data_IF_700463664470
#
_entry.id   IF_700463664470
#
_cell.length_a   1.000
_cell.length_b   1.000
_cell.length_c   1.000
_cell.angle_alpha   90.00
_cell.angle_beta   90.00
_cell.angle_gamma   90.00
#
_symmetry.space_group_name_H-M   'P 1'
#
loop_
_entity.id
_entity.type
_entity.pdbx_description
1 polymer ?
#
# COMPACT_ATOMS: atom_id res chain seq x y z
N UNK A 1 -24.78 -11.77 6.98
CA UNK A 1 -24.43 -10.88 6.45
C UNK A 1 -23.93 -9.49 7.61
N UNK A 2 -23.07 -8.76 7.65
CA UNK A 2 -22.28 -8.00 8.50
C UNK A 2 -22.85 -6.60 8.38
N UNK A 3 -23.01 -5.15 9.11
CA UNK A 3 -22.88 -4.32 8.52
C UNK A 3 -21.74 -3.59 8.89
N UNK A 4 -20.68 -2.71 7.88
CA UNK A 4 -19.67 -2.55 7.64
C UNK A 4 -19.48 -1.32 7.76
N UNK A 5 -18.80 -0.37 8.53
CA UNK A 5 -17.94 0.55 8.11
C UNK A 5 -16.69 0.92 7.54
N UNK A 6 -16.99 1.30 6.32
CA UNK A 6 -15.64 1.73 5.28
C UNK A 6 -15.26 3.02 4.96
N UNK A 7 -13.70 3.58 5.92
CA UNK A 7 -12.95 4.63 5.64
C UNK A 7 -12.52 4.68 5.01
N UNK A 8 -12.22 5.99 3.89
CA UNK A 8 -11.38 5.76 3.30
C UNK A 8 -11.08 5.19 1.85
N UNK A 9 -12.00 5.86 1.10
CA UNK A 9 -12.27 5.83 -0.09
C UNK A 9 -11.23 6.26 -1.58
N UNK A 10 -10.02 5.89 -1.62
CA UNK A 10 -9.01 6.29 -2.24
C UNK A 10 -9.04 5.37 -3.43
N UNK A 11 -8.07 5.08 -4.10
CA UNK A 11 -7.79 4.16 -5.31
C UNK A 11 -8.10 3.16 -5.49
N UNK A 12 -7.35 2.59 -4.36
CA UNK A 12 -7.68 0.89 -3.35
C UNK A 12 -8.92 0.95 -2.20
N UNK A 13 -9.01 1.89 -1.74
CA UNK A 13 -10.36 1.69 -0.64
C UNK A 13 -11.91 1.63 -1.43
N UNK A 14 -12.16 2.56 -2.26
CA UNK A 14 -13.22 2.73 -3.01
C UNK A 14 -13.38 1.18 -3.56
N UNK A 15 -12.57 0.46 -4.90
CA UNK A 15 -13.12 -0.67 -5.20
C UNK A 15 -12.75 -1.66 -3.99
N UNK A 16 -11.69 -1.52 -2.74
CA UNK A 16 -12.72 -2.63 -1.59
C UNK A 16 -13.89 -2.50 -1.29
N UNK A 17 -14.16 -1.32 -1.23
CA UNK A 17 -15.54 -1.65 -0.26
C UNK A 17 -17.01 -2.01 -1.66
N UNK A 18 -16.83 -1.04 -2.45
CA UNK A 18 -17.57 -1.89 -3.88
C UNK A 18 -17.15 -3.86 -4.17
N UNK A 19 -16.30 -4.12 -3.52
CA UNK A 19 -16.27 -5.35 -3.35
C UNK A 19 -16.66 -5.99 -2.13
N UNK A 20 -17.00 -5.44 -1.21
CA UNK A 20 -17.75 -6.04 -0.01
C UNK A 20 -19.40 -5.80 -0.40
N UNK A 21 -19.65 -4.28 -0.99
CA UNK A 21 -21.11 -4.41 -1.21
C UNK A 21 -21.34 -5.69 -2.28
N UNK A 22 -20.98 -5.84 -3.22
CA UNK A 22 -20.84 -6.72 -4.41
C UNK A 22 -20.73 -8.19 -3.22
N UNK A 23 -20.46 -8.65 -2.38
CA UNK A 23 -20.68 -9.49 -1.72
C UNK A 23 -21.61 -9.91 -0.76
N UNK A 24 -22.32 -8.22 -0.33
CA UNK A 24 -23.76 -8.91 0.34
C UNK A 24 -23.52 -8.35 1.87
N UNK A 25 -22.49 -7.34 2.09
CA UNK A 25 -22.37 -7.03 3.26
C UNK A 25 -23.25 -5.63 3.20
N UNK A 26 -23.52 -4.93 4.12
CA UNK A 26 -24.30 -3.64 4.53
C UNK A 26 -23.25 -2.41 4.14
N UNK A 27 -22.87 -1.47 3.70
CA UNK A 27 -22.04 -0.20 4.38
C UNK A 27 -22.24 1.36 4.57
N UNK A 28 -21.19 1.33 5.03
CA UNK A 28 -21.31 2.70 5.96
C UNK A 28 -20.44 3.39 5.47
N UNK A 29 -19.87 4.27 4.51
CA UNK A 29 -18.70 4.70 4.06
C UNK A 29 -18.60 6.12 4.18
N UNK A 30 -17.30 6.51 4.54
CA UNK A 30 -17.06 8.04 4.91
C UNK A 30 -15.84 8.08 4.01
N UNK A 31 -15.21 9.25 3.86
CA UNK A 31 -13.76 9.70 2.81
C UNK A 31 -13.87 11.53 3.55
N UNK A 32 -12.61 11.57 3.56
CA UNK A 32 -12.44 13.06 3.84
C UNK A 32 -12.58 13.84 2.66
N UNK A 33 -12.37 13.44 1.62
CA UNK A 33 -13.06 14.32 0.31
C UNK A 33 -14.43 13.29 -0.25
N UNK A 34 -15.54 13.82 0.10
CA UNK A 34 -16.66 13.75 0.44
C UNK A 34 -17.39 12.93 -0.96
N UNK A 35 -16.90 13.76 -2.25
CA UNK A 35 -17.19 13.46 -3.29
C UNK A 35 -16.84 11.73 -3.82
N UNK A 36 -16.09 11.33 -3.06
CA UNK A 36 -15.84 9.82 -3.70
C UNK A 36 -16.80 8.84 -2.50
N UNK A 37 -17.28 9.20 -1.19
CA UNK A 37 -18.12 8.52 -0.45
C UNK A 37 -19.61 8.57 -1.64
N UNK A 38 -19.99 9.72 -2.12
CA UNK A 38 -20.89 10.26 -2.51
C UNK A 38 -20.89 8.84 -4.17
N UNK A 39 -19.80 9.23 -4.68
CA UNK A 39 -19.79 7.85 -5.71
C UNK A 39 -20.17 6.19 -5.01
N UNK A 40 -20.78 6.44 -4.54
CA UNK A 40 -20.96 4.85 -3.35
C UNK A 40 -22.74 5.41 -2.87
N UNK A 41 -23.29 5.90 -3.32
CA UNK A 41 -24.39 6.33 -2.61
C UNK A 41 -25.62 5.13 -3.05
N UNK A 42 -25.24 4.82 -4.20
CA UNK A 42 -26.25 4.02 -5.25
C UNK A 42 -26.64 2.27 -3.80
N UNK A 43 -25.08 2.19 -3.22
CA UNK A 43 -24.57 1.05 -2.51
C UNK A 43 -23.98 0.75 -1.43
N UNK A 44 -24.12 2.01 -0.36
CA UNK A 44 -23.90 2.18 0.82
C UNK A 44 -24.43 3.29 1.20
N UNK A 45 -25.00 3.47 2.15
CA UNK A 45 -25.25 4.89 3.21
C UNK A 45 -23.91 5.78 3.16
N UNK A 46 -24.16 6.97 2.68
CA UNK A 46 -22.90 7.77 3.03
C UNK A 46 -22.54 8.71 4.70
N UNK A 47 -22.29 8.79 5.24
CA UNK A 47 -21.67 9.04 6.75
C UNK A 47 -21.31 10.63 6.95
N UNK A 48 -21.69 11.56 7.44
CA UNK A 48 -20.49 12.51 7.86
C UNK A 48 -19.90 12.89 8.44
N UNK A 49 -19.11 11.41 9.40
CA UNK A 49 -18.48 11.64 9.89
C UNK A 49 -17.92 10.49 10.52
N UNK A 50 -16.09 10.35 10.86
CA UNK A 50 -15.97 8.67 11.15
C UNK A 50 -16.87 8.30 12.14
N UNK A 51 -17.02 8.93 13.33
CA UNK A 51 -17.78 8.83 14.21
C UNK A 51 -19.23 7.79 14.28
N UNK A 52 -19.89 9.19 13.01
CA UNK A 52 -21.49 8.53 12.51
C UNK A 52 -21.65 7.29 11.81
N UNK A 53 -20.11 7.09 11.07
CA UNK A 53 -19.97 5.55 10.71
C UNK A 53 -19.84 4.49 11.37
N UNK A 54 -18.89 5.08 12.39
CA UNK A 54 -18.76 3.72 13.76
C UNK A 54 -20.14 3.24 14.33
N UNK A 55 -20.75 4.30 14.46
CA UNK A 55 -22.06 4.19 15.38
C UNK A 55 -23.04 3.10 14.48
N UNK A 56 -23.19 2.92 13.41
CA UNK A 56 -24.13 2.48 12.51
C UNK A 56 -23.05 1.20 12.06
N UNK A 57 -22.29 0.79 12.55
CA UNK A 57 -21.77 -0.52 12.07
C UNK A 57 -20.79 -1.39 13.67
N UNK A 58 -20.62 -2.44 12.86
CA UNK A 58 -20.09 -3.68 14.06
C UNK A 58 -18.49 -3.80 13.85
N UNK A 59 -18.16 -4.10 12.54
CA UNK A 59 -16.88 -3.76 12.34
C UNK A 59 -16.59 -2.72 11.24
N UNK A 60 -15.30 -2.28 11.52
CA UNK A 60 -14.88 -0.59 10.67
C UNK A 60 -13.62 -1.70 9.81
N UNK A 61 -13.49 -0.68 8.67
CA UNK A 61 -12.39 -0.94 7.72
C UNK A 61 -11.83 0.34 7.58
N UNK A 62 -10.79 0.62 7.94
CA UNK A 62 -9.86 2.11 7.10
C UNK A 62 -8.76 1.40 5.98
N UNK A 63 -8.90 2.10 5.22
CA UNK A 63 -8.08 2.11 3.86
C UNK A 63 -7.48 3.79 3.33
N UNK A 64 -6.10 3.72 4.73
CA UNK A 64 -6.10 5.67 4.75
C UNK A 64 -4.27 5.81 4.28
N UNK A 65 -4.25 6.94 4.13
CA UNK A 65 -2.88 7.19 3.14
C UNK A 65 -1.55 7.07 4.14
N UNK A 66 -1.62 6.86 5.72
CA UNK A 66 -0.26 7.05 6.48
C UNK A 66 -0.87 7.24 8.21
N UNK A 67 0.29 6.79 8.92
CA UNK A 67 -0.20 6.69 10.27
C UNK A 67 -0.69 8.00 10.71
N UNK A 68 -0.32 8.98 10.83
CA UNK A 68 -1.16 10.08 11.34
C UNK A 68 -2.73 10.47 10.71
N UNK A 69 -3.03 9.82 9.56
CA UNK A 69 -4.40 9.82 8.78
C UNK A 69 -5.18 8.72 9.53
N UNK A 70 -5.11 7.90 10.06
CA UNK A 70 -4.77 6.76 11.00
C UNK A 70 -5.66 7.19 12.19
N UNK A 71 -4.50 7.86 12.94
CA UNK A 71 -4.41 8.63 14.20
C UNK A 71 -5.98 9.54 13.94
N UNK A 72 -5.71 10.64 13.30
CA UNK A 72 -6.84 11.10 12.97
C UNK A 72 -8.10 11.21 12.63
N UNK A 73 -8.26 10.14 12.21
CA UNK A 73 -9.82 9.46 11.59
C UNK A 73 -10.36 8.83 12.72
N UNK A 74 -9.55 7.61 13.54
CA UNK A 74 -9.59 7.19 14.46
C UNK A 74 -9.81 7.23 16.04
N UNK A 75 -9.02 8.18 16.52
CA UNK A 75 -8.44 8.74 17.53
C UNK A 75 -9.45 10.52 17.79
N UNK A 76 -9.48 11.34 16.79
CA UNK A 76 -9.95 12.07 16.42
C UNK A 76 -10.84 13.16 16.98
N UNK A 77 -11.11 14.37 17.33
CA UNK A 77 -12.83 14.76 18.00
C UNK A 77 -14.23 14.08 17.26
N UNK A 78 -14.15 13.75 16.39
CA UNK A 78 -15.13 13.03 15.47
C UNK A 78 -15.15 11.79 14.80
N UNK A 79 -13.52 10.96 15.82
CA UNK A 79 -13.48 10.07 14.92
C UNK A 79 -14.03 8.64 15.43
N UNK A 80 -13.60 7.39 14.71
CA UNK A 80 -14.31 6.03 14.74
C UNK A 80 -14.06 5.74 15.86
N UNK A 81 -13.37 5.66 16.41
CA UNK A 81 -13.55 5.58 18.55
C UNK A 81 -14.66 6.16 18.91
N UNK A 82 -15.11 7.20 19.09
CA UNK A 82 -16.62 8.13 19.59
C UNK A 82 -17.56 7.00 19.11
N UNK A 83 -17.95 7.05 17.99
CA UNK A 83 -19.09 5.86 17.12
C UNK A 83 -19.13 4.50 17.95
N UNK A 84 -17.62 3.77 17.56
CA UNK A 84 -17.86 2.06 17.61
C UNK A 84 -18.38 1.82 19.24
N UNK A 85 -19.19 0.92 19.08
CA UNK A 85 -19.58 0.42 20.54
C UNK A 85 -18.66 -0.78 21.10
N UNK A 86 -18.40 -1.23 22.72
CA UNK A 86 -18.19 -2.34 22.94
C UNK A 86 -18.17 -3.43 22.34
N UNK A 87 -17.26 -4.18 21.96
CA UNK A 87 -17.33 -5.78 21.26
C UNK A 87 -17.45 -5.02 19.61
N UNK A 88 -17.16 -4.01 19.48
CA UNK A 88 -16.80 -3.60 17.21
C UNK A 88 -15.45 -4.03 17.33
N UNK A 89 -15.03 -4.47 15.79
CA UNK A 89 -13.51 -4.37 15.64
C UNK A 89 -13.26 -3.28 13.93
N UNK A 90 -12.30 -3.18 14.53
CA UNK A 90 -11.33 -2.36 13.60
C UNK A 90 -10.72 -3.34 12.58
N UNK A 91 -10.55 -3.22 11.96
CA UNK A 91 -9.55 -3.49 10.79
C UNK A 91 -8.55 -2.49 9.91
N UNK A 92 -7.49 -2.13 9.91
CA UNK A 92 -7.01 -1.43 9.61
C UNK A 92 -5.67 -1.81 8.56
N UNK A 93 -6.63 -1.54 6.96
CA UNK A 93 -5.50 -2.26 5.81
C UNK A 93 -4.46 -1.28 5.00
N UNK A 94 -3.94 -0.36 5.72
CA UNK A 94 -3.48 1.12 5.58
C UNK A 94 -2.02 0.31 5.75
N UNK A 95 -1.09 1.40 4.88
CA UNK A 95 0.15 0.81 4.86
C UNK A 95 0.66 2.20 6.17
N UNK A 96 0.80 2.04 7.84
CA UNK A 96 1.16 2.92 8.28
C UNK A 96 2.19 2.79 9.44
N UNK A 97 2.90 1.73 9.48
CA UNK A 97 4.20 1.48 10.11
C UNK A 97 2.96 1.04 11.88
N UNK A 98 4.37 -0.58 12.26
CA UNK A 98 3.67 -0.37 13.46
C UNK A 98 3.54 -0.07 14.94
N UNK A 99 4.06 1.22 14.71
CA UNK A 99 4.04 2.47 15.75
C UNK A 99 2.16 3.32 15.71
N UNK A 100 1.93 3.59 14.53
CA UNK A 100 0.61 4.09 14.56
C UNK A 100 -0.59 2.40 14.98
N UNK A 101 0.10 1.84 14.30
CA UNK A 101 -1.32 0.31 14.52
C UNK A 101 -1.11 0.12 16.05
N UNK A 102 0.10 0.14 16.74
CA UNK A 102 -0.29 -0.21 17.97
C UNK A 102 -0.90 0.56 18.99
N UNK A 103 -0.61 2.16 19.09
CA UNK A 103 -1.28 3.37 19.20
C UNK A 103 -2.90 3.74 19.42
N UNK A 104 -3.09 2.84 17.96
CA UNK A 104 -4.42 2.84 18.29
C UNK A 104 -5.48 1.80 18.35
N UNK A 105 -4.56 0.46 18.24
CA UNK A 105 -5.08 -0.74 19.22
C UNK A 105 -5.21 -0.45 20.75
N UNK A 106 -4.41 0.02 21.58
CA UNK A 106 -4.23 0.36 22.85
C UNK A 106 -5.63 1.14 22.81
N UNK A 107 -5.81 2.17 22.69
CA UNK A 107 -6.64 2.90 22.51
C UNK A 107 -8.23 2.51 22.61
N UNK A 108 -8.36 1.40 21.35
CA UNK A 108 -9.52 1.06 21.03
C UNK A 108 -9.83 0.03 22.09
N UNK A 109 -8.66 -0.66 22.67
CA UNK A 109 -8.81 -1.81 24.06
C UNK A 109 -9.71 -1.00 25.06
N UNK A 110 -8.67 0.22 25.31
CA UNK A 110 -9.53 0.51 26.69
C UNK A 110 -10.93 0.79 26.07
N UNK A 111 -11.40 0.82 25.23
CA UNK A 111 -13.17 1.24 24.80
C UNK A 111 -13.66 -0.42 24.99
N UNK A 112 -12.61 -1.34 24.88
CA UNK A 112 -13.52 -2.74 24.43
C UNK A 112 -13.78 -2.80 23.15
N UNK A 113 -13.22 -2.46 22.32
CA UNK A 113 -13.19 -2.29 20.71
C UNK A 113 -11.98 -3.13 19.90
N UNK A 114 -11.71 -4.41 19.76
CA UNK A 114 -11.04 -5.30 19.02
C UNK A 114 -10.36 -4.48 18.00
N UNK A 115 -8.91 -4.57 17.24
CA UNK A 115 -7.96 -4.41 16.36
C UNK A 115 -7.22 -5.37 15.77
N UNK A 116 -7.34 -5.35 14.23
CA UNK A 116 -6.45 -5.90 13.42
C UNK A 116 -5.77 -5.06 12.27
N UNK A 117 -4.46 -5.12 12.56
CA UNK A 117 -3.92 -4.06 11.51
C UNK A 117 -3.55 -5.63 10.05
N UNK A 118 -3.89 -5.37 9.03
CA UNK A 118 -3.73 -6.01 7.96
C UNK A 118 -3.67 -5.88 6.53
N UNK A 119 -2.39 -4.75 6.69
CA UNK A 119 -2.20 -4.54 5.24
C UNK A 119 -1.87 -4.72 4.26
N UNK A 120 -2.44 -4.72 2.97
CA UNK A 120 -2.22 -5.18 1.29
C UNK A 120 -1.17 -5.47 0.68
N UNK A 121 -1.09 -6.39 0.05
CA UNK A 121 0.31 -6.42 -1.34
C UNK A 121 -0.74 -6.49 -2.43
N UNK A 122 -0.48 -5.77 -3.68
CA UNK A 122 -2.04 -5.62 -4.83
C UNK A 122 -2.17 -4.13 -4.89
N UNK A 123 -2.75 -4.01 -6.78
CA UNK A 123 -3.11 -2.69 -6.96
C UNK A 123 -4.79 -2.96 -7.15
N UNK A 124 -4.86 -1.76 -7.93
CA UNK A 124 -6.52 -1.62 -7.92
C UNK A 124 -7.00 -2.94 -8.73
N UNK A 125 -6.39 -3.74 -9.52
CA UNK A 125 -7.51 -5.27 -10.09
C UNK A 125 -7.50 -5.84 -8.92
N UNK A 126 -6.12 -6.69 -8.23
CA UNK A 126 -6.71 -7.24 -6.88
C UNK A 126 -7.63 -7.06 -5.97
N UNK A 127 -7.89 -5.73 -5.81
CA UNK A 127 -9.02 -4.84 -4.78
C UNK A 127 -9.92 -4.83 -5.37
N UNK A 128 -10.31 -5.09 -6.83
CA UNK A 128 -11.68 -5.17 -7.50
C UNK A 128 -11.90 -6.21 -7.23
N UNK A 129 -11.11 -7.52 -7.46
CA UNK A 129 -10.85 -8.87 -7.53
C UNK A 129 -11.48 -9.83 -5.88
N UNK A 130 -10.77 -9.17 -5.02
CA UNK A 130 -10.71 -9.67 -4.09
C UNK A 130 -9.98 -10.55 -3.89
N UNK A 131 -8.57 -10.26 -4.71
CA UNK A 131 -7.14 -11.32 -4.85
C UNK A 131 -6.10 -10.41 -4.37
N UNK A 132 -6.37 -9.43 -3.35
CA UNK A 132 -5.06 -9.05 -2.37
C UNK A 132 -4.19 -10.20 -1.56
N UNK A 133 -2.92 -9.83 -1.34
CA UNK A 133 -1.83 -10.21 -0.61
C UNK A 133 -2.14 -9.83 0.92
N UNK A 134 -2.36 -10.39 1.64
CA UNK A 134 -2.92 -9.78 3.13
C UNK A 134 -2.07 -10.37 4.53
N UNK A 135 -1.11 -9.48 5.43
CA UNK A 135 -0.50 -9.48 5.76
C UNK A 135 -1.40 -9.13 7.53
N UNK A 136 -1.53 -9.89 8.07
CA UNK A 136 -2.57 -9.24 9.65
C UNK A 136 -1.97 -9.56 10.47
N UNK A 137 -1.95 -8.90 11.29
CA UNK A 137 -1.64 -8.71 13.21
C UNK A 137 -2.57 -8.24 13.97
N UNK A 138 -2.79 -9.44 14.80
CA UNK A 138 -3.69 -8.98 15.75
C UNK A 138 -3.71 -10.09 16.97
N UNK A 139 -4.88 -10.20 17.99
CA UNK A 139 -5.21 -11.20 18.52
C UNK A 139 -5.89 -12.49 17.69
N UNK A 140 -5.49 -13.50 18.21
CA UNK A 140 -6.29 -14.11 17.54
C UNK A 140 -7.84 -14.61 17.06
N UNK A 141 -8.30 -14.60 18.44
CA UNK A 141 -9.81 -14.41 18.50
C UNK A 141 -10.36 -12.85 17.29
N UNK A 142 -9.61 -11.84 17.27
CA UNK A 142 -9.65 -10.44 16.66
C UNK A 142 -9.79 -11.15 15.19
N UNK A 143 -8.68 -11.68 15.11
CA UNK A 143 -8.20 -12.20 12.97
C UNK A 143 -9.57 -12.82 12.43
N UNK A 144 -9.79 -13.68 13.81
CA UNK A 144 -11.01 -14.77 13.32
C UNK A 144 -12.60 -14.27 12.92
N UNK A 145 -12.32 -13.10 13.86
CA UNK A 145 -13.77 -12.37 13.32
C UNK A 145 -13.24 -11.51 12.46
N UNK A 146 -12.21 -11.13 11.37
CA UNK A 146 -11.96 -10.51 10.87
C UNK A 146 -12.11 -11.08 9.78
N UNK A 147 -11.44 -12.79 9.59
CA UNK A 147 -11.42 -13.30 8.33
C UNK A 147 -12.22 -13.26 7.37
N UNK A 148 -13.84 -13.35 7.56
CA UNK A 148 -14.94 -13.55 7.00
C UNK A 148 -14.64 -11.95 5.84
N UNK A 149 -14.62 -10.74 6.11
CA UNK A 149 -14.52 -9.80 5.63
C UNK A 149 -13.00 -9.77 4.35
N UNK A 150 -11.75 -10.25 5.10
CA UNK A 150 -10.88 -10.28 4.70
C UNK A 150 -10.52 -11.40 3.40
N UNK A 151 -11.64 -12.31 3.56
CA UNK A 151 -11.74 -13.75 2.54
C UNK A 151 -12.34 -13.21 1.20
N UNK A 152 -13.10 -11.86 1.54
CA UNK A 152 -13.88 -11.43 0.52
C UNK A 152 -12.54 -10.64 -0.34
N UNK A 153 -12.01 -9.65 0.36
CA UNK A 153 -11.20 -8.89 -0.29
C UNK A 153 -9.50 -9.21 -0.54
N UNK A 154 -9.31 -10.32 -0.19
CA UNK A 154 -8.26 -11.20 -0.81
C UNK A 154 -8.17 -12.23 -1.08
N UNK A 155 -6.44 -12.98 -1.48
CA UNK A 155 -6.68 -14.84 -1.94
C UNK A 155 -6.27 -15.11 -0.07
N UNK A 156 -7.53 -16.42 -0.04
CA UNK A 156 -6.91 -16.88 1.30
C UNK A 156 -5.76 -17.46 1.32
N UNK A 157 -4.59 -18.04 0.17
CA UNK A 157 -3.42 -18.43 0.01
C UNK A 157 -2.63 -17.76 0.51
N UNK A 158 -2.61 -16.13 -0.21
CA UNK A 158 -2.11 -14.99 0.27
C UNK A 158 -2.51 -14.18 1.09
N UNK A 159 -3.21 -14.63 2.76
CA UNK A 159 -3.52 -14.48 3.93
C UNK A 159 -2.96 -15.13 4.61
N UNK A 160 -1.81 -14.32 5.29
CA UNK A 160 -1.05 -14.69 6.69
C UNK A 160 -1.26 -13.91 7.84
N UNK A 161 -1.60 -14.41 9.01
CA UNK A 161 -1.31 -13.92 10.17
C UNK A 161 0.24 -14.15 10.64
N UNK A 162 0.72 -13.02 11.09
CA UNK A 162 1.80 -13.01 11.34
C UNK A 162 2.12 -13.05 12.26
N UNK A 163 1.50 -12.57 13.63
CA UNK A 163 1.80 -12.41 14.90
C UNK A 163 1.12 -11.34 15.45
N UNK A 164 1.65 -10.65 16.75
CA UNK A 164 0.46 -9.73 17.27
C UNK A 164 0.25 -8.33 16.86
N UNK A 165 -0.62 -6.93 17.02
CA UNK A 165 -0.60 -5.96 16.19
C UNK A 165 0.66 -5.39 15.96
N UNK A 166 0.77 -4.30 15.18
CA UNK A 166 1.81 -4.13 14.21
C UNK A 166 2.84 -5.21 13.67
N UNK A 167 2.52 -6.47 13.97
CA UNK A 167 3.25 -7.66 12.63
C UNK A 167 3.28 -7.52 11.12
N UNK A 168 1.56 -7.14 10.76
CA UNK A 168 1.43 -6.94 9.71
C UNK A 168 1.32 -6.35 8.83
N UNK A 169 1.78 -4.88 9.41
CA UNK A 169 2.46 -3.39 9.38
C UNK A 169 3.96 -4.14 9.16
N UNK A 170 4.79 -5.00 9.66
CA UNK A 170 6.21 -5.15 9.78
C UNK A 170 6.51 -5.85 8.57
N UNK A 171 5.86 -7.22 8.19
CA UNK A 171 5.67 -7.76 7.32
C UNK A 171 5.63 -7.07 5.73
N UNK A 172 4.37 -5.80 5.71
CA UNK A 172 4.57 -5.16 5.12
C UNK A 172 5.40 -4.47 4.38
N UNK A 173 5.93 -3.51 5.61
CA UNK A 173 7.27 -2.73 5.70
C UNK A 173 8.16 -3.64 4.65
N UNK A 174 8.69 -4.79 5.22
CA UNK A 174 9.87 -6.12 4.86
C UNK A 174 9.43 -6.22 3.29
N UNK A 175 8.21 -6.27 2.94
CA UNK A 175 7.89 -6.63 1.39
C UNK A 175 7.91 -5.34 0.60
N UNK A 176 7.63 -4.03 1.10
CA UNK A 176 8.14 -2.92 0.14
C UNK A 176 8.84 -2.55 0.24
N UNK A 177 10.45 -2.73 1.08
CA UNK A 177 11.69 -2.50 1.46
C UNK A 177 12.30 -2.97 0.28
N UNK A 178 12.10 -4.80 0.04
CA UNK A 178 12.20 -5.57 -1.29
C UNK A 178 11.74 -5.08 -2.57
N UNK A 179 10.89 -5.04 -2.69
CA UNK A 179 10.03 -4.34 -3.59
C UNK A 179 11.11 -3.04 -4.17
N UNK A 180 10.96 -2.11 -3.32
CA UNK A 180 11.85 -0.76 -3.70
C UNK A 180 13.21 -1.15 -4.13
N UNK A 181 13.94 -1.81 -3.58
CA UNK A 181 15.35 -2.55 -3.65
C UNK A 181 15.54 -3.08 -5.00
N UNK A 182 14.72 -4.05 -5.14
CA UNK A 182 14.76 -5.04 -6.83
C UNK A 182 14.28 -4.14 -7.77
N UNK A 183 13.77 -3.03 -7.53
CA UNK A 183 12.97 -1.93 -8.51
C UNK A 183 14.39 -1.04 -8.75
N UNK A 184 14.84 -0.40 -8.23
CA UNK A 184 16.15 -0.15 -8.16
C UNK A 184 17.34 -0.62 -8.85
N UNK A 185 17.58 -1.90 -8.35
CA UNK A 185 18.76 -2.58 -9.07
C UNK A 185 18.18 -2.92 -10.31
N UNK A 186 16.82 -3.22 -10.81
CA UNK A 186 16.42 -3.64 -12.01
C UNK A 186 16.32 -2.09 -12.90
N UNK A 187 16.01 -1.04 -12.78
CA UNK A 187 16.25 0.43 -13.62
C UNK A 187 17.62 0.44 -13.65
N UNK A 188 19.16 0.54 -12.27
CA UNK A 188 20.26 0.48 -12.64
C UNK A 188 20.54 -0.63 -13.76
N UNK A 189 19.88 -1.37 -13.79
CA UNK A 189 20.65 -2.71 -14.37
C UNK A 189 20.13 -2.68 -16.06
N UNK A 190 19.03 -2.28 -16.29
CA UNK A 190 18.27 -1.22 -17.27
C UNK A 190 19.14 -0.46 -17.86
N UNK A 191 19.17 0.63 -17.19
CA UNK A 191 20.32 1.98 -17.66
C UNK A 191 21.33 1.55 -17.88
N UNK A 192 22.21 0.60 -17.26
CA UNK A 192 23.77 -0.09 -17.74
C UNK A 192 23.39 -0.67 -18.53
N UNK A 193 22.70 -1.56 -19.05
CA UNK A 193 22.82 -2.49 -20.53
C UNK A 193 22.61 -1.32 -21.70
N UNK A 194 21.30 -0.12 -21.37
CA UNK A 194 21.18 0.90 -22.42
C UNK A 194 22.22 1.92 -22.95
N UNK A 195 22.99 2.11 -21.86
CA UNK A 195 24.30 2.98 -21.35
C UNK A 195 25.47 2.43 -22.34
N UNK A 196 25.63 1.16 -22.82
CA UNK A 196 26.51 -0.41 -23.10
C UNK A 196 26.10 -0.18 -24.51
N UNK A 197 24.98 -0.06 -24.99
CA UNK A 197 24.87 -0.06 -26.57
C UNK A 197 23.61 -1.13 -26.72
N UNK A 198 23.58 -1.79 -25.82
CA UNK A 198 22.11 -2.92 -26.23
C UNK A 198 20.58 -2.03 -26.36
N UNK A 199 19.43 -3.15 -27.45
CA UNK A 199 18.49 -2.49 -27.31
C UNK A 199 17.37 -1.89 -26.27
N UNK A 200 16.34 -1.51 -26.34
CA UNK A 200 15.61 -1.62 -24.75
C UNK A 200 15.00 -3.13 -24.50
N UNK A 201 14.65 -3.80 -26.28
CA UNK A 201 14.06 -5.01 -25.78
C UNK A 201 15.15 -6.18 -25.63
N UNK A 202 16.60 -6.23 -25.93
CA UNK A 202 17.04 -7.26 -25.65
C UNK A 202 17.59 -6.87 -24.54
N UNK A 203 18.26 -5.66 -23.73
CA UNK A 203 18.03 -5.67 -22.61
C UNK A 203 16.98 -6.29 -21.58
N UNK A 204 15.85 -6.14 -21.64
CA UNK A 204 14.90 -6.70 -20.83
C UNK A 204 14.62 -8.04 -21.36
N UNK A 205 14.72 -8.51 -22.49
CA UNK A 205 14.81 -9.93 -22.65
C UNK A 205 15.89 -10.34 -21.74
N UNK A 206 17.15 -9.94 -22.18
CA UNK A 206 18.06 -10.89 -21.04
C UNK A 206 18.10 -10.78 -19.41
N UNK A 207 17.02 -9.26 -18.93
CA UNK A 207 16.69 -9.52 -17.34
C UNK A 207 15.65 -10.53 -17.27
N UNK A 208 14.87 -10.84 -18.12
CA UNK A 208 13.18 -11.73 -17.96
C UNK A 208 14.07 -12.93 -18.34
N UNK A 209 14.87 -13.15 -19.11
CA UNK A 209 15.53 -14.67 -19.16
C UNK A 209 16.74 -14.99 -18.19
N UNK A 210 17.48 -14.07 -17.67
CA UNK A 210 18.18 -14.32 -16.68
C UNK A 210 18.19 -15.00 -14.88
N UNK A 211 18.44 -15.64 -14.38
CA UNK A 211 18.45 -15.77 -12.68
C UNK A 211 17.79 -14.67 -11.58
N UNK A 212 17.84 -13.46 -12.51
CA UNK A 212 17.57 -12.08 -12.03
C UNK A 212 16.06 -11.60 -12.22
N UNK A 213 15.56 -12.59 -12.89
CA UNK A 213 13.98 -12.27 -13.37
C UNK A 213 12.73 -12.06 -12.05
N UNK A 214 12.72 -11.16 -12.04
CA UNK A 214 11.67 -10.78 -11.00
C UNK A 214 10.20 -10.76 -11.15
N UNK A 215 8.82 -10.59 -10.65
CA UNK A 215 7.89 -10.35 -11.03
C UNK A 215 7.69 -9.30 -11.26
N UNK A 216 8.76 -8.54 -10.89
CA UNK A 216 9.13 -6.56 -11.31
C UNK A 216 9.22 -6.34 -12.32
N UNK A 217 10.06 -6.95 -12.87
CA UNK A 217 10.86 -6.88 -14.34
C UNK A 217 9.86 -7.18 -15.18
N UNK A 218 8.75 -8.33 -15.43
CA UNK A 218 8.03 -8.80 -15.69
C UNK A 218 6.54 -7.56 -16.14
N UNK A 219 6.21 -7.21 -14.82
CA UNK A 219 5.30 -6.37 -15.35
C UNK A 219 5.52 -4.65 -15.30
N UNK A 220 6.88 -4.57 -14.94
CA UNK A 220 7.15 -3.27 -15.04
C UNK A 220 7.56 -2.96 -17.13
N UNK A 221 8.12 -4.23 -17.52
CA UNK A 221 8.79 -4.22 -18.72
C UNK A 221 8.11 -2.95 -19.27
N UNK A 222 6.78 -2.88 -19.75
CA UNK A 222 6.41 -2.12 -21.29
C UNK A 222 6.42 -0.39 -20.79
N UNK A 223 6.70 -0.16 -19.62
CA UNK A 223 6.99 1.10 -18.84
C UNK A 223 8.44 1.44 -18.89
N UNK A 224 9.35 0.69 -18.27
CA UNK A 224 10.33 0.74 -18.74
C UNK A 224 10.92 0.91 -20.45
N UNK A 225 10.20 -0.02 -20.89
CA UNK A 225 10.77 0.19 -22.35
C UNK A 225 10.26 1.56 -23.12
N UNK A 226 8.76 2.30 -22.80
CA UNK A 226 8.16 3.26 -23.32
C UNK A 226 8.87 4.32 -22.79
N UNK A 227 9.41 4.05 -21.35
CA UNK A 227 9.27 5.62 -20.57
C UNK A 227 8.12 6.25 -20.05
N UNK A 228 6.76 5.35 -20.65
CA UNK A 228 5.44 6.37 -20.09
C UNK A 228 5.08 5.15 -18.06
N UNK A 229 5.12 6.21 -17.40
CA UNK A 229 5.03 6.01 -15.92
C UNK A 229 3.73 6.28 -15.43
N UNK A 230 2.99 6.82 -15.83
CA UNK A 230 1.35 7.95 -16.23
C UNK A 230 0.39 7.22 -15.47
N UNK A 231 0.90 5.69 -15.72
CA UNK A 231 -0.71 5.18 -15.29
C UNK A 231 -0.29 3.98 -14.20
N UNK A 232 0.05 4.57 -12.65
CA UNK A 232 0.80 3.90 -11.36
C UNK A 232 -0.61 3.07 -11.33
N UNK A 233 -0.29 1.82 -11.17
CA UNK A 233 -0.77 0.93 -10.31
C UNK A 233 -0.16 1.39 -8.76
N UNK A 234 1.25 1.34 -8.03
CA UNK A 234 1.45 2.05 -6.90
C UNK A 234 2.30 3.19 -7.31
N UNK A 235 1.79 4.39 -6.68
CA UNK A 235 2.64 5.91 -6.86
C UNK A 235 4.10 5.81 -6.14
N UNK A 236 5.07 6.40 -7.44
CA UNK A 236 6.41 6.59 -6.41
C UNK A 236 6.40 7.63 -5.11
N UNK A 237 5.17 8.20 -4.74
CA UNK A 237 4.97 8.87 -3.26
C UNK A 237 5.08 8.30 -2.12
N UNK A 238 4.09 7.12 -2.52
CA UNK A 238 4.07 6.30 -1.75
C UNK A 238 4.83 4.96 -1.34
N UNK A 239 5.23 4.70 -2.67
CA UNK A 239 6.96 4.13 -2.21
C UNK A 239 7.80 4.02 -1.46
N UNK A 240 8.12 5.75 -1.70
CA UNK A 240 8.70 6.47 -1.25
C UNK A 240 8.29 6.63 0.60
N UNK A 241 7.38 7.04 0.74
CA UNK A 241 6.84 6.68 2.41
C UNK A 241 7.19 5.36 2.63
N UNK A 242 6.40 4.46 1.93
CA UNK A 242 6.92 2.93 2.87
C UNK A 242 8.23 2.49 3.10
N UNK A 243 9.31 3.05 1.94
CA UNK A 243 10.71 2.56 2.24
C UNK A 243 11.05 3.87 3.73
N UNK A 244 10.57 5.29 3.90
CA UNK A 244 10.75 5.71 4.70
C UNK A 244 10.46 5.32 6.47
N UNK A 245 9.22 5.09 6.40
CA UNK A 245 8.65 4.08 7.49
C UNK A 245 9.46 2.39 7.69
N UNK A 246 10.33 1.81 6.61
CA UNK A 246 10.74 0.92 7.08
C UNK A 246 12.15 1.41 7.95
N UNK A 247 12.34 2.34 6.89
CA UNK A 247 13.94 3.03 8.00
C UNK A 247 13.22 3.52 9.11
N UNK A 248 12.47 4.42 9.48
CA UNK A 248 12.31 4.58 10.89
C UNK A 248 11.97 3.35 12.09
N UNK A 249 11.43 2.58 11.33
CA UNK A 249 11.18 1.53 12.19
C UNK A 249 12.24 0.71 12.59
N UNK A 250 13.27 0.51 11.57
CA UNK A 250 14.40 -0.33 11.95
C UNK A 250 15.60 0.75 12.71
N UNK A 251 15.58 1.52 12.72
CA UNK A 251 16.05 2.63 13.82
C UNK A 251 15.67 2.95 15.18
N UNK A 252 14.16 2.85 15.14
CA UNK A 252 13.33 2.42 16.38
C UNK A 252 13.94 0.88 17.13
N UNK A 253 14.20 0.34 16.39
CA UNK A 253 14.57 -1.02 16.66
C UNK A 253 15.66 -1.54 16.78
N UNK A 254 17.24 -0.36 16.88
CA UNK A 254 18.46 -0.06 16.81
C UNK A 254 19.52 -0.49 15.64
N UNK A 255 18.16 -1.16 14.33
CA UNK A 255 18.80 -1.32 13.49
C UNK A 255 19.31 -0.41 12.47
N UNK A 256 20.17 -0.58 11.09
CA UNK A 256 20.65 0.00 9.99
C UNK A 256 20.22 -0.81 9.41
N UNK A 257 19.69 -0.22 8.31
CA UNK A 257 19.36 -0.89 6.62
C UNK A 257 19.70 0.32 5.18
N UNK A 258 21.42 0.47 5.38
CA UNK A 258 21.91 1.20 4.70
C UNK A 258 21.81 0.91 3.42
N UNK A 259 21.20 -0.27 2.96
CA UNK A 259 20.71 -0.29 1.28
C UNK A 259 19.73 0.36 1.42
N UNK A 260 18.60 0.47 1.74
CA UNK A 260 17.17 0.89 2.19
C UNK A 260 17.32 2.34 1.85
N UNK A 261 18.36 3.18 3.20
CA UNK A 261 18.53 4.02 3.51
C UNK A 261 18.68 5.02 1.90
N UNK A 262 19.81 4.03 1.26
CA UNK A 262 19.72 4.57 -0.23
C UNK A 262 19.21 4.77 -1.17
N UNK A 263 17.82 3.64 -1.19
CA UNK A 263 17.05 3.34 -2.16
C UNK A 263 16.16 4.69 -1.91
N UNK A 264 15.64 4.92 -0.30
CA UNK A 264 14.95 5.89 -0.55
C UNK A 264 15.23 7.07 -0.58
N UNK A 265 16.22 7.69 -0.64
CA UNK A 265 17.14 9.00 -1.34
C UNK A 265 17.08 9.08 -2.52
N UNK A 266 17.36 7.87 -3.51
CA UNK A 266 16.96 7.88 -4.83
C UNK A 266 15.24 8.37 -5.24
N UNK A 267 13.90 7.01 -4.11
CA UNK A 267 13.10 7.55 -4.03
C UNK A 267 12.50 9.14 -4.11
N UNK A 268 13.44 9.77 -3.01
CA UNK A 268 13.38 10.87 -2.19
C UNK A 268 13.64 11.86 -3.95
N UNK A 269 14.55 12.10 -4.39
CA UNK A 269 15.21 12.46 -5.57
C UNK A 269 14.77 12.50 -6.15
N UNK A 270 13.74 11.23 -7.09
CA UNK A 270 12.55 11.11 -8.20
C UNK A 270 11.48 11.85 -8.02
N UNK A 271 10.80 11.92 -6.47
CA UNK A 271 9.95 12.78 -6.27
C UNK A 271 9.98 14.15 -6.57
N UNK A 272 11.36 14.60 -6.14
CA UNK A 272 11.64 15.99 -6.13
C UNK A 272 11.98 16.24 -7.40
N UNK A 273 11.89 15.77 -8.56
CA UNK A 273 12.09 15.88 -9.81
C UNK A 273 10.36 15.85 -10.60
N UNK A 274 9.55 15.68 -9.54
CA UNK A 274 8.05 16.10 -10.06
C UNK A 274 7.54 14.06 -10.43
N UNK A 275 8.06 12.91 -10.02
CA UNK A 275 7.60 12.03 -9.91
C UNK A 275 6.87 11.60 -9.62
N UNK A 276 6.15 12.24 -8.48
CA UNK A 276 5.52 11.61 -7.05
C UNK A 276 4.53 11.06 -7.24
N UNK A 277 3.81 10.73 -8.13
CA UNK A 277 2.34 10.89 -8.69
C UNK A 277 2.48 9.52 -10.15
N UNK A 278 3.52 9.37 -10.59
CA UNK A 278 4.23 8.32 -11.64
C UNK A 278 3.70 7.29 -10.71
N UNK A 279 4.21 5.75 -11.61
CA UNK A 279 4.41 4.64 -11.29
C UNK A 279 5.52 4.82 -10.01
N UNK A 280 5.73 3.82 -9.23
CA UNK A 280 7.10 3.41 -8.52
C UNK A 280 8.06 3.12 -9.54
N UNK A 281 8.20 2.48 -10.62
CA UNK A 281 8.97 2.37 -11.69
C UNK A 281 9.55 3.63 -12.47
N UNK A 282 9.05 4.75 -12.08
CA UNK A 282 9.37 5.81 -12.85
C UNK A 282 10.72 6.20 -12.25
N UNK A 283 11.34 5.65 -10.98
CA UNK A 283 12.61 5.75 -10.38
C UNK A 283 13.79 5.04 -11.40
N UNK A 284 13.43 4.73 -12.35
CA UNK A 284 14.49 4.35 -13.65
C UNK A 284 14.57 5.62 -14.64
N UNK A 285 13.49 6.66 -14.52
CA UNK A 285 13.81 7.72 -15.69
C UNK A 285 14.85 8.68 -14.88
N UNK A 286 14.73 8.82 -13.12
CA UNK A 286 15.64 9.53 -12.29
C UNK A 286 16.63 8.79 -12.43
N UNK A 287 16.75 7.94 -12.36
CA UNK A 287 18.47 7.36 -12.52
C UNK A 287 19.19 7.63 -13.95
N UNK A 288 18.27 7.49 -14.83
CA UNK A 288 19.01 7.65 -16.36
C UNK A 288 19.23 9.18 -16.48
N UNK A 289 17.99 10.04 -15.91
CA UNK A 289 18.73 11.49 -15.60
C UNK A 289 19.70 12.14 -14.98
N UNK A 290 20.33 10.72 -14.39
CA UNK A 290 21.88 11.24 -13.69
C UNK A 290 22.92 10.80 -14.34
N UNK A 291 22.99 10.02 -15.19
CA UNK A 291 24.10 9.38 -16.34
C UNK A 291 24.33 10.74 -17.64
N UNK A 292 25.42 11.00 -17.39
CA UNK A 292 25.98 11.64 -18.62
C UNK A 292 24.85 11.02 -19.58
N UNK A 293 24.19 11.94 -20.67
CA UNK A 293 23.98 11.61 -22.18
C UNK A 293 25.22 11.50 -23.06
N UNK A 294 25.65 10.35 -23.21
CA UNK A 294 26.60 10.14 -24.04
C UNK A 294 25.85 10.06 -25.62
N UNK A 295 26.33 11.56 -25.74
CA UNK A 295 25.83 11.87 -27.39
C UNK A 295 26.21 10.33 -28.04
N UNK A 296 25.65 9.76 -28.77
CA UNK A 296 25.27 9.02 -30.06
C UNK A 296 26.57 8.91 -30.94
N UNK A 297 27.29 9.29 -30.46
CA UNK A 297 28.50 8.70 -31.79
C UNK A 297 28.40 7.47 -32.07
N UNK A 298 28.07 7.10 -33.42
CA UNK A 298 27.97 5.92 -34.15
C UNK A 298 29.43 5.17 -34.18
N UNK A 299 29.86 4.09 -34.12
CA UNK A 299 30.82 4.12 -34.28
C UNK A 299 31.76 3.99 -35.40
N UNK A 300 32.92 4.48 -35.60
CA UNK A 300 33.52 4.65 -36.84
C UNK A 300 33.68 3.60 -37.65
N UNK A 301 32.92 3.05 -39.03
CA UNK A 301 33.00 2.08 -39.60
C UNK A 301 34.38 1.49 -40.00
#
# INVERSE_FOLDING_TARGET
>A
MTRVAFLGLGRMGAPMAGRLSNAGHDLVVWSRTRTHAEALADRAEVAGSPAEAGSKADVAVTMLADGAALEEVVLGRDGLAGGLGSGSLLIDMSTTGPAPARKVAKALEERGVGFVDAPVAGSIGPASEGTLAIMVGGPDEAVERARPLLEVLGDPQRTWHVGPVGAGQAAKLMVNLVLGGVTVAVAEGYTLGRLLGLSPDDALDVLEGASVATQTVRSKRDMLRSGDYGHPGFRLALMHKDLRLAVDAARAARASLPGTERVAELYAGAKGRGLADQDYAAVAAYLASMAPLLEHTPPES
#
